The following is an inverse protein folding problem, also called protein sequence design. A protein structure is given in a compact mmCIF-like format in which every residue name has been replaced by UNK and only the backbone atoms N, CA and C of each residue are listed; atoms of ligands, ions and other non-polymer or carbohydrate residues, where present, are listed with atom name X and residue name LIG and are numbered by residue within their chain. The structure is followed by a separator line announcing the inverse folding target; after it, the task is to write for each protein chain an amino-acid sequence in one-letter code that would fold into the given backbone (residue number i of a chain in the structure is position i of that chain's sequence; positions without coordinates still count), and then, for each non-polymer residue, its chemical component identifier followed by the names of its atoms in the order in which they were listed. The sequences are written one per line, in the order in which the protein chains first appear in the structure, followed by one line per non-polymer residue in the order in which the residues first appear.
data_IF_558210042452
#
_entry.id   IF_558210042452
#
_cell.length_a   1.000
_cell.length_b   1.000
_cell.length_c   1.000
_cell.angle_alpha   90.00
_cell.angle_beta   90.00
_cell.angle_gamma   90.00
#
_symmetry.space_group_name_H-M   'P 1'
#
loop_
_entity.id
_entity.type
_entity.pdbx_description
1 polymer ?
#
# COMPACT_ATOMS: atom_id res chain seq x y z
N UNK A 1 20.70 11.36 25.54
CA UNK A 1 19.47 10.07 24.59
C UNK A 1 18.89 9.17 24.86
N UNK A 2 17.59 9.28 25.56
CA UNK A 2 16.38 8.42 25.55
C UNK A 2 16.07 7.58 24.09
N UNK A 3 15.78 6.40 24.13
CA UNK A 3 15.50 5.19 23.38
C UNK A 3 13.88 5.00 23.28
N UNK A 4 13.00 5.58 23.09
CA UNK A 4 11.77 5.49 23.04
C UNK A 4 11.44 3.90 22.25
N UNK A 5 11.31 3.01 23.04
CA UNK A 5 10.72 1.46 22.62
C UNK A 5 9.01 1.98 22.73
N UNK A 6 8.69 2.26 21.34
CA UNK A 6 6.74 1.61 21.22
C UNK A 6 6.84 0.64 20.61
N UNK A 7 6.51 -0.21 22.52
CA UNK A 7 5.56 -1.10 22.65
C UNK A 7 4.74 -1.31 22.06
N UNK A 8 4.42 -1.53 20.97
CA UNK A 8 3.23 -1.74 20.22
C UNK A 8 2.38 -2.92 20.63
N UNK A 9 1.26 -2.33 22.02
CA UNK A 9 0.46 -3.57 22.49
C UNK A 9 -0.56 -3.76 21.48
N UNK A 10 -0.66 -4.44 21.45
CA UNK A 10 -2.02 -5.38 19.71
C UNK A 10 -3.24 -5.21 20.57
N UNK A 11 -3.82 -3.84 19.76
CA UNK A 11 -4.83 -3.40 20.17
C UNK A 11 -5.86 -4.24 20.19
N UNK A 12 -5.73 -5.64 18.71
CA UNK A 12 -6.16 -6.39 18.94
C UNK A 12 -6.39 -7.67 19.56
N UNK A 13 -5.57 -7.86 20.47
CA UNK A 13 -5.81 -9.03 21.53
C UNK A 13 -6.74 -8.57 22.96
N UNK A 14 -7.16 -6.90 22.73
CA UNK A 14 -7.80 -6.67 23.53
C UNK A 14 -9.27 -7.05 23.53
N UNK A 15 -9.46 -7.40 22.57
CA UNK A 15 -11.11 -7.91 22.36
C UNK A 15 -11.64 -8.48 22.41
N UNK A 16 -10.94 -9.77 22.32
CA UNK A 16 -11.32 -10.87 22.53
C UNK A 16 -11.09 -11.35 24.84
N UNK A 17 -10.00 -11.08 24.76
CA UNK A 17 -9.70 -10.77 26.34
C UNK A 17 -10.97 -10.12 27.19
N UNK A 18 -11.69 -9.17 26.45
CA UNK A 18 -12.47 -8.31 27.02
C UNK A 18 -13.84 -9.43 27.01
N UNK A 19 -14.34 -9.93 26.09
CA UNK A 19 -14.98 -11.11 26.06
C UNK A 19 -15.27 -11.88 27.18
N UNK A 20 -13.66 -12.76 26.98
CA UNK A 20 -13.59 -14.00 28.07
C UNK A 20 -13.54 -13.40 29.52
N UNK A 21 -13.03 -11.77 29.77
CA UNK A 21 -13.41 -11.83 31.38
C UNK A 21 -14.48 -11.26 31.49
N UNK A 22 -15.31 -10.73 31.05
CA UNK A 22 -17.15 -10.36 30.91
C UNK A 22 -17.74 -11.64 31.03
N UNK A 23 -17.63 -12.54 30.48
CA UNK A 23 -17.55 -14.13 30.48
C UNK A 23 -17.81 -14.58 32.16
N UNK A 24 -16.72 -14.35 32.24
CA UNK A 24 -16.43 -14.85 33.72
C UNK A 24 -16.86 -14.36 35.04
N UNK A 25 -17.33 -13.02 34.72
CA UNK A 25 -18.04 -11.83 35.57
C UNK A 25 -19.46 -12.25 35.77
N UNK A 26 -19.91 -12.16 34.60
CA UNK A 26 -21.32 -13.45 34.58
C UNK A 26 -21.58 -14.47 35.29
N UNK A 27 -20.70 -15.84 34.63
CA UNK A 27 -20.26 -16.68 35.71
C UNK A 27 -20.41 -16.95 37.09
N UNK A 28 -19.66 -16.13 37.45
CA UNK A 28 -19.55 -15.83 38.81
C UNK A 28 -21.01 -14.81 39.44
N UNK A 29 -21.61 -14.29 38.80
CA UNK A 29 -22.64 -12.99 38.84
C UNK A 29 -22.16 -12.06 39.81
N UNK A 30 -21.41 -11.65 39.13
CA UNK A 30 -20.67 -10.25 39.80
C UNK A 30 -21.50 -9.39 39.24
N UNK A 31 -21.54 -9.20 38.12
CA UNK A 31 -22.61 -8.05 37.41
C UNK A 31 -23.91 -8.55 36.65
N UNK A 32 -24.21 -7.90 36.25
CA UNK A 32 -25.70 -8.58 35.39
C UNK A 32 -24.93 -8.37 33.55
N UNK A 33 -26.00 -8.68 32.99
CA UNK A 33 -25.26 -8.87 31.39
C UNK A 33 -25.23 -7.19 30.78
N UNK A 34 -24.24 -7.15 30.57
CA UNK A 34 -24.54 -5.57 29.95
C UNK A 34 -25.23 -6.07 28.17
N UNK A 35 -25.88 -5.20 27.67
CA UNK A 35 -26.76 -4.84 27.02
C UNK A 35 -26.18 -5.41 25.22
N UNK A 36 -24.52 -4.62 24.79
CA UNK A 36 -23.45 -4.58 23.95
C UNK A 36 -22.66 -6.20 23.87
N UNK A 37 -22.92 -7.33 25.10
CA UNK A 37 -22.36 -8.54 25.44
C UNK A 37 -23.06 -9.84 24.02
N UNK A 38 -24.00 -9.84 24.30
CA UNK A 38 -24.45 -10.71 23.28
C UNK A 38 -24.54 -10.75 21.91
N UNK A 39 -25.14 -9.59 21.03
CA UNK A 39 -24.57 -8.94 19.84
C UNK A 39 -23.01 -9.15 19.33
N UNK A 40 -22.24 -8.56 20.59
CA UNK A 40 -20.76 -8.81 20.30
C UNK A 40 -20.26 -9.95 20.25
N UNK A 41 -20.58 -11.12 20.88
CA UNK A 41 -20.66 -12.32 20.92
C UNK A 41 -20.80 -13.58 19.68
N UNK A 42 -22.14 -12.86 19.31
CA UNK A 42 -22.80 -13.46 18.50
C UNK A 42 -22.98 -13.10 16.89
N UNK A 43 -22.98 -11.82 17.03
CA UNK A 43 -23.02 -10.96 14.99
C UNK A 43 -21.62 -10.62 15.06
N UNK A 44 -20.58 -10.07 16.08
CA UNK A 44 -19.52 -9.17 15.62
C UNK A 44 -17.96 -9.84 16.45
N UNK A 45 -17.73 -10.66 16.33
CA UNK A 45 -16.40 -11.78 17.37
C UNK A 45 -15.79 -10.79 16.63
N UNK A 46 -14.83 -10.10 17.68
CA UNK A 46 -13.27 -9.64 17.28
C UNK A 46 -12.54 -10.56 17.01
N UNK A 47 -12.22 -9.88 15.25
CA UNK A 47 -11.24 -10.96 14.30
C UNK A 47 -10.37 -11.53 15.23
N UNK A 48 -9.89 -13.25 14.18
CA UNK A 48 -8.97 -13.89 15.03
C UNK A 48 -7.75 -13.52 14.79
N UNK A 49 -6.30 -12.92 15.73
CA UNK A 49 -5.14 -12.68 14.65
C UNK A 49 -4.56 -13.99 14.18
N UNK A 50 -4.79 -13.46 12.95
CA UNK A 50 -3.77 -14.68 12.41
C UNK A 50 -2.75 -14.43 12.75
N UNK A 51 -1.37 -15.24 12.49
CA UNK A 51 0.03 -14.61 12.01
C UNK A 51 0.10 -14.03 10.77
N UNK A 52 -0.30 -12.82 10.69
CA UNK A 52 0.30 -12.37 9.08
C UNK A 52 1.41 -12.11 9.35
N UNK A 53 1.76 -13.19 7.75
CA UNK A 53 2.91 -13.41 7.19
C UNK A 53 3.48 -11.97 6.81
N UNK A 54 4.69 -11.66 6.71
CA UNK A 54 5.70 -10.49 6.91
C UNK A 54 4.83 -9.62 5.43
N UNK A 55 4.28 -8.44 5.99
CA UNK A 55 4.16 -7.49 4.96
C UNK A 55 4.83 -6.97 3.56
N UNK A 56 5.07 -7.49 2.41
CA UNK A 56 5.94 -7.08 1.45
C UNK A 56 6.01 -5.99 1.58
N UNK A 57 6.98 -4.95 1.07
CA UNK A 57 6.97 -3.46 0.69
C UNK A 57 6.26 -3.77 -0.25
N UNK A 58 5.89 -2.80 -1.01
CA UNK A 58 5.12 -2.22 -1.64
C UNK A 58 6.08 -1.66 -2.45
N UNK A 59 6.42 -1.96 -3.94
CA UNK A 59 7.07 -1.60 -4.65
C UNK A 59 6.80 -0.96 -6.23
N UNK A 60 6.63 0.20 -6.78
CA UNK A 60 6.62 1.45 -7.98
C UNK A 60 7.43 0.99 -8.94
N UNK A 61 7.47 0.48 -10.02
CA UNK A 61 8.58 1.00 -11.46
C UNK A 61 8.46 2.17 -11.64
N UNK A 62 7.85 3.14 -11.07
CA UNK A 62 8.23 4.64 -10.64
C UNK A 62 9.29 4.92 -10.02
N UNK A 63 9.76 4.34 -9.10
CA UNK A 63 10.64 4.22 -8.19
C UNK A 63 11.95 5.05 -8.78
N UNK A 64 12.81 4.22 -9.04
CA UNK A 64 13.91 4.46 -10.07
C UNK A 64 13.72 6.52 -11.17
N UNK A 65 12.41 6.04 -12.05
CA UNK A 65 12.21 7.12 -12.21
C UNK A 65 12.09 8.65 -11.72
N UNK A 66 11.47 8.43 -10.34
CA UNK A 66 11.54 9.82 -9.18
C UNK A 66 13.35 9.35 -8.69
N UNK A 67 13.51 8.68 -8.57
CA UNK A 67 15.33 8.93 -8.44
C UNK A 67 16.12 9.62 -9.37
N UNK A 68 15.82 9.35 -10.25
CA UNK A 68 16.40 10.00 -11.60
C UNK A 68 15.54 11.33 -11.33
N UNK A 69 14.51 11.94 -11.49
CA UNK A 69 14.07 13.08 -11.07
C UNK A 69 14.62 14.40 -10.23
N UNK A 70 14.84 13.58 -9.12
CA UNK A 70 15.79 14.18 -7.98
C UNK A 70 16.77 14.25 -7.90
N UNK A 71 17.58 13.78 -8.26
CA UNK A 71 19.27 13.73 -8.63
C UNK A 71 19.28 14.78 -9.78
N UNK A 72 18.24 15.33 -10.67
CA UNK A 72 18.38 15.75 -11.54
C UNK A 72 17.98 17.79 -11.28
N UNK A 73 16.97 17.44 -10.16
CA UNK A 73 16.21 18.79 -9.65
C UNK A 73 16.18 18.66 -7.82
N UNK A 74 17.58 19.07 -7.36
CA UNK A 74 17.69 18.82 -6.19
C UNK A 74 16.59 20.01 -5.55
N UNK A 75 16.46 20.87 -5.91
CA UNK A 75 14.99 21.95 -5.33
C UNK A 75 13.44 21.23 -5.55
N UNK A 76 13.48 20.18 -6.12
CA UNK A 76 12.07 19.42 -5.98
C UNK A 76 11.47 19.68 -4.55
N UNK A 77 12.23 19.44 -3.60
CA UNK A 77 12.00 19.51 -2.25
C UNK A 77 10.92 20.87 -1.67
N UNK A 78 11.28 21.90 -2.50
CA UNK A 78 10.48 23.33 -2.30
C UNK A 78 9.36 23.52 -3.15
N UNK A 79 8.93 22.75 -3.34
CA UNK A 79 8.01 22.30 -4.78
C UNK A 79 6.87 22.20 -4.08
N UNK A 80 5.80 22.74 -3.98
CA UNK A 80 4.22 22.14 -3.50
C UNK A 80 3.61 21.09 -4.08
N UNK A 81 4.03 20.50 -3.36
CA UNK A 81 3.49 18.59 -3.70
C UNK A 81 2.02 18.88 -3.60
N UNK A 82 0.71 18.28 -4.46
CA UNK A 82 -0.48 18.51 -4.88
C UNK A 82 -0.20 16.99 -3.83
N UNK A 83 -1.60 16.91 -3.11
CA UNK A 83 -1.85 15.97 -2.13
C UNK A 83 -2.68 15.19 -3.31
N UNK A 84 -2.67 13.78 -2.95
CA UNK A 84 -3.34 12.85 -4.35
C UNK A 84 -4.84 13.19 -4.14
N UNK A 85 -5.19 13.83 -3.12
CA UNK A 85 -6.98 14.07 -3.76
C UNK A 85 -6.93 15.19 -3.99
N UNK A 86 -6.22 16.35 -3.96
CA UNK A 86 -6.43 17.45 -5.42
C UNK A 86 -6.16 16.76 -6.33
N UNK A 87 -5.16 16.38 -6.56
CA UNK A 87 -4.50 15.65 -8.12
C UNK A 87 -5.86 15.55 -8.56
N UNK A 88 -6.10 13.96 -7.98
CA UNK A 88 -7.52 13.70 -8.36
C UNK A 88 -8.61 14.85 -8.81
N UNK A 89 -9.20 15.93 -7.99
CA UNK A 89 -9.68 16.55 -8.28
C UNK A 89 -9.61 17.43 -9.08
N UNK A 90 -8.49 18.06 -8.91
CA UNK A 90 -8.38 19.06 -10.67
C UNK A 90 -7.08 18.45 -12.03
N UNK A 91 -7.09 17.11 -11.93
CA UNK A 91 -6.40 16.40 -13.00
C UNK A 91 -4.59 17.50 -12.94
N UNK A 92 -4.80 18.02 -12.29
CA UNK A 92 -3.20 18.89 -12.20
C UNK A 92 -1.83 17.46 -11.45
N UNK A 93 -1.02 17.60 -12.76
CA UNK A 93 -0.12 16.53 -12.11
C UNK A 93 0.93 17.63 -12.01
N UNK A 94 1.87 17.14 -10.45
CA UNK A 94 3.05 18.29 -10.17
C UNK A 94 4.48 17.50 -10.92
N UNK A 95 4.89 18.92 -11.14
CA UNK A 95 5.93 18.75 -12.13
C UNK A 95 6.77 17.34 -12.35
N UNK A 96 6.90 16.90 -10.78
CA UNK A 96 7.65 15.06 -10.84
C UNK A 96 6.90 13.96 -11.43
N UNK A 97 5.59 13.95 -11.16
CA UNK A 97 4.39 13.60 -12.49
C UNK A 97 4.49 13.02 -13.81
N UNK A 98 4.68 14.24 -13.78
CA UNK A 98 4.50 14.74 -15.09
C UNK A 98 5.45 14.06 -16.15
N UNK A 99 7.17 14.06 -15.47
CA UNK A 99 8.20 14.15 -16.02
C UNK A 99 7.76 12.15 -15.62
N UNK A 100 7.67 11.44 -14.55
CA UNK A 100 7.38 9.95 -14.92
C UNK A 100 6.49 9.58 -15.86
N UNK A 101 5.32 10.50 -15.66
CA UNK A 101 4.33 9.79 -16.84
C UNK A 101 4.98 9.88 -18.19
N UNK A 102 5.38 11.00 -18.69
CA UNK A 102 6.63 11.17 -20.06
C UNK A 102 7.32 10.08 -20.05
N UNK A 103 8.24 10.00 -19.28
CA UNK A 103 9.46 8.97 -19.52
C UNK A 103 9.04 7.25 -19.23
N UNK A 104 8.04 7.16 -18.81
CA UNK A 104 7.45 6.15 -18.73
C UNK A 104 6.90 5.53 -20.14
N UNK A 105 6.19 6.64 -20.40
CA UNK A 105 4.98 6.74 -22.11
C UNK A 105 6.65 6.57 -23.30
N UNK A 106 7.57 7.11 -22.86
CA UNK A 106 8.52 6.83 -24.04
C UNK A 106 9.48 5.18 -23.75
N UNK A 107 9.60 5.07 -22.05
CA UNK A 107 10.19 3.39 -22.08
C UNK A 107 9.44 2.73 -22.65
N UNK A 108 8.02 2.54 -22.59
CA UNK A 108 7.11 1.85 -23.10
C UNK A 108 6.78 1.53 -24.91
N UNK A 109 6.98 3.29 -25.31
CA UNK A 109 7.36 3.06 -26.95
C UNK A 109 8.78 2.05 -27.28
N UNK A 110 10.06 2.42 -26.59
CA UNK A 110 11.01 2.16 -26.89
C UNK A 110 11.05 0.39 -26.97
N UNK A 111 10.18 -0.35 -25.73
CA UNK A 111 9.95 -1.52 -25.69
C UNK A 111 9.12 -2.34 -26.83
N UNK A 112 8.10 -1.64 -27.14
CA UNK A 112 7.38 -1.83 -28.22
C UNK A 112 7.82 -1.89 -29.76
N UNK A 113 8.83 -0.84 -30.27
CA UNK A 113 9.77 -0.73 -31.37
C UNK A 113 10.75 -2.17 -31.36
N UNK A 114 11.29 -2.12 -30.15
CA UNK A 114 12.26 -2.88 -29.60
C UNK A 114 11.58 -4.63 -29.99
N UNK A 115 10.41 -4.78 -29.71
CA UNK A 115 9.64 -6.30 -29.92
C UNK A 115 8.80 -6.14 -31.33
N UNK A 116 8.50 -5.29 -31.89
CA UNK A 116 8.74 -5.08 -33.26
C UNK A 116 9.46 -5.04 -34.30
N UNK A 117 10.69 -4.86 -34.24
CA UNK A 117 12.28 -5.14 -35.00
C UNK A 117 12.43 -6.48 -34.55
N UNK A 118 12.17 -7.19 -33.39
CA UNK A 118 12.76 -8.66 -33.14
C UNK A 118 12.05 -9.70 -34.17
N UNK A 119 10.34 -9.04 -34.04
CA UNK A 119 9.52 -10.10 -34.71
C UNK A 119 9.63 -9.90 -36.75
N UNK A 120 9.53 -8.59 -36.54
CA UNK A 120 9.83 -8.18 -38.58
C UNK A 120 11.26 -8.77 -38.79
N UNK A 121 12.24 -8.63 -38.13
CA UNK A 121 13.31 -9.45 -38.25
C UNK A 121 13.37 -11.18 -38.34
N UNK A 122 12.51 -11.58 -38.14
CA UNK A 122 12.08 -12.99 -37.67
C UNK A 122 11.33 -13.67 -39.20
N UNK A 123 10.26 -12.40 -39.67
CA UNK A 123 9.59 -12.69 -41.00
C UNK A 123 10.04 -12.86 -42.18
N UNK A 124 11.48 -11.71 -42.10
CA UNK A 124 11.86 -11.54 -43.28
C UNK A 124 13.24 -13.08 -43.76
N UNK A 125 13.57 -13.65 -42.59
CA UNK A 125 14.67 -14.94 -42.18
C UNK A 125 13.71 -16.01 -42.81
N UNK A 126 12.01 -16.87 -42.42
CA UNK A 126 11.75 -17.71 -42.68
C UNK A 126 10.86 -17.65 -44.61
N UNK A 127 11.47 -15.95 -45.18
CA UNK A 127 10.75 -16.27 -46.81
C UNK A 127 12.00 -16.22 -47.63
N UNK A 128 12.95 -16.75 -47.08
CA UNK A 128 14.35 -17.06 -48.00
C UNK A 128 14.61 -17.79 -48.25
N UNK A 129 13.88 -18.95 -47.72
CA UNK A 129 14.20 -20.57 -47.59
C UNK A 129 13.91 -21.16 -48.48
#
# INVERSE_FOLDING_TARGET
MGKYRSGGRSAFQGGRALLAKVENLLKGKVMPEPSWYEPMRICMPPPIPTRFPKVKKLVFDDEDLFKIYKRRNPGYKDEPMMMDEMARKTGKLTRHFRFIKKWRGLLEQRVEEEEADKTGGQENRAGEQ
#
